data_IF_967168598159
#
_entry.id   IF_967168598159
#
_cell.length_a   1.000
_cell.length_b   1.000
_cell.length_c   1.000
_cell.angle_alpha   90.00
_cell.angle_beta   90.00
_cell.angle_gamma   90.00
#
_symmetry.space_group_name_H-M   'P 1'
#
loop_
_entity.id
_entity.type
_entity.pdbx_description
1 polymer ?
#
# COMPACT_ATOMS: atom_id res chain seq x y z
N UNK A 1 6.06 -8.51 -6.50
CA UNK A 1 5.42 -8.53 -6.65
C UNK A 1 4.83 -6.64 -7.58
N UNK A 2 4.82 -6.77 -8.90
CA UNK A 2 4.70 -5.62 -9.20
C UNK A 2 2.86 -5.87 -9.37
N UNK A 3 2.01 -4.57 -8.41
CA UNK A 3 0.57 -4.65 -8.87
C UNK A 3 1.11 -3.61 -9.96
N UNK A 4 0.62 -3.93 -11.07
CA UNK A 4 0.34 -3.05 -12.66
C UNK A 4 -1.32 -3.26 -12.23
N UNK A 5 -2.03 -1.56 -11.87
CA UNK A 5 -3.14 -1.54 -11.60
C UNK A 5 -3.44 -0.21 -12.91
N UNK A 6 -4.45 -1.09 -13.67
CA UNK A 6 -4.63 0.15 -14.80
C UNK A 6 -5.84 0.87 -14.49
N UNK A 7 -5.94 1.77 -14.17
CA UNK A 7 -6.98 2.66 -13.29
C UNK A 7 -7.55 3.87 -14.60
N UNK A 8 -8.25 3.13 -14.93
CA UNK A 8 -8.75 4.20 -16.03
C UNK A 8 -10.02 5.22 -15.25
N UNK A 9 -9.78 6.35 -14.57
CA UNK A 9 -10.91 7.56 -14.44
C UNK A 9 -11.06 8.21 -15.19
N UNK A 10 -12.30 8.44 -16.13
CA UNK A 10 -12.88 9.68 -16.44
C UNK A 10 -13.34 10.46 -16.01
N UNK A 11 -13.05 11.48 -15.80
CA UNK A 11 -14.13 13.07 -15.34
C UNK A 11 -14.72 13.85 -16.59
N UNK A 12 -15.79 13.68 -16.39
CA UNK A 12 -16.56 14.64 -17.43
C UNK A 12 -16.43 16.33 -17.41
N UNK A 13 -15.49 16.81 -18.29
CA UNK A 13 -14.74 18.11 -18.34
C UNK A 13 -15.61 19.35 -18.70
N UNK A 14 -17.40 19.29 -18.04
CA UNK A 14 -17.93 20.46 -19.03
C UNK A 14 -19.11 21.27 -18.43
N UNK A 15 -18.31 21.27 -17.19
CA UNK A 15 -19.17 22.61 -16.07
C UNK A 15 -18.17 23.92 -16.03
N UNK A 16 -17.52 25.28 -16.42
CA UNK A 16 -17.13 26.12 -16.33
C UNK A 16 -17.98 27.37 -15.82
N UNK A 17 -18.65 27.96 -14.49
CA UNK A 17 -19.38 28.77 -14.56
C UNK A 17 -19.01 29.92 -13.96
N UNK A 18 -17.82 30.14 -14.08
CA UNK A 18 -17.16 31.53 -13.66
C UNK A 18 -17.69 31.99 -12.03
N UNK A 19 -18.24 31.12 -11.56
CA UNK A 19 -18.47 31.75 -10.35
C UNK A 19 -17.06 31.01 -9.15
N UNK A 20 -16.82 32.49 -7.92
CA UNK A 20 -15.99 32.21 -7.16
C UNK A 20 -15.56 30.93 -6.61
N UNK A 21 -14.80 29.90 -7.32
CA UNK A 21 -14.35 28.54 -6.46
C UNK A 21 -14.38 28.72 -4.91
N UNK A 22 -15.38 27.77 -4.20
CA UNK A 22 -15.67 27.93 -2.88
C UNK A 22 -14.14 27.60 -2.05
N UNK A 23 -13.50 27.81 -1.23
CA UNK A 23 -12.35 27.22 -0.62
C UNK A 23 -11.83 25.90 -0.90
N UNK A 24 -10.42 25.57 -1.52
CA UNK A 24 -10.73 23.89 -1.49
C UNK A 24 -10.74 23.45 -0.05
N UNK A 25 -11.79 21.97 0.27
CA UNK A 25 -11.39 21.53 1.08
C UNK A 25 -10.39 20.97 1.26
N UNK A 26 -9.75 20.34 2.63
CA UNK A 26 -8.14 19.55 2.62
C UNK A 26 -9.03 18.40 2.62
N UNK A 27 -7.99 17.71 1.68
CA UNK A 27 -8.27 16.33 1.47
C UNK A 27 -8.63 15.25 2.67
N UNK A 28 -9.23 14.42 2.66
CA UNK A 28 -10.00 13.66 3.19
C UNK A 28 -9.62 12.02 2.84
N UNK A 29 -9.38 10.77 3.85
CA UNK A 29 -9.79 9.28 3.39
C UNK A 29 -11.01 9.92 3.46
N UNK A 30 -10.68 8.31 2.04
CA UNK A 30 -12.07 7.72 2.10
C UNK A 30 -13.00 7.01 2.88
N UNK A 31 -14.34 6.83 3.15
CA UNK A 31 -14.65 6.19 4.44
C UNK A 31 -14.88 5.05 4.27
N UNK A 32 -14.17 4.13 5.29
CA UNK A 32 -14.16 3.03 6.03
C UNK A 32 -15.19 1.75 5.43
N UNK A 33 -14.85 0.74 5.27
CA UNK A 33 -15.85 -0.45 4.79
C UNK A 33 -17.01 -0.87 5.58
N UNK A 34 -17.88 -1.00 5.27
CA UNK A 34 -18.84 -1.34 6.50
C UNK A 34 -18.96 -2.52 7.17
N UNK A 35 -19.24 -2.81 8.54
CA UNK A 35 -18.45 -3.81 8.73
C UNK A 35 -19.93 -5.12 8.83
N UNK A 36 -19.42 -6.47 7.89
CA UNK A 36 -20.61 -6.92 8.08
C UNK A 36 -21.04 -7.91 9.19
N UNK A 37 -22.40 -7.79 9.46
CA UNK A 37 -22.41 -8.41 10.99
C UNK A 37 -22.75 -10.20 10.08
N UNK A 38 -22.03 -10.81 11.09
CA UNK A 38 -22.14 -12.08 11.15
C UNK A 38 -22.28 -13.15 12.05
N UNK A 39 -23.95 -13.37 12.73
CA UNK A 39 -24.09 -14.17 13.88
C UNK A 39 -23.62 -15.46 14.05
N UNK A 40 -22.50 -15.77 14.40
CA UNK A 40 -22.36 -16.64 14.96
C UNK A 40 -23.72 -18.05 15.02
N UNK A 41 -24.53 -18.11 15.31
CA UNK A 41 -25.82 -18.44 15.28
C UNK A 41 -27.01 -18.48 14.10
N UNK A 42 -26.18 -17.45 12.90
CA UNK A 42 -26.94 -17.72 12.07
C UNK A 42 -27.20 -18.75 11.20
N UNK A 43 -28.08 -19.10 11.06
CA UNK A 43 -29.02 -20.62 10.14
C UNK A 43 -28.11 -21.15 9.05
N UNK A 44 -26.99 -22.09 9.13
CA UNK A 44 -26.77 -22.53 8.17
C UNK A 44 -26.99 -23.97 7.37
N UNK A 45 -27.71 -23.83 7.14
CA UNK A 45 -28.70 -25.61 6.99
C UNK A 45 -27.35 -26.54 6.33
N UNK A 46 -26.70 -26.33 5.53
CA UNK A 46 -25.90 -26.71 4.50
C UNK A 46 -24.45 -27.45 5.54
N UNK A 47 -24.11 -26.29 6.30
CA UNK A 47 -23.27 -26.55 7.63
C UNK A 47 -23.83 -27.47 8.79
N UNK A 48 -25.03 -27.29 9.25
CA UNK A 48 -25.58 -27.88 10.14
C UNK A 48 -25.51 -29.20 9.96
N UNK A 49 -25.95 -29.53 8.56
CA UNK A 49 -26.32 -30.91 8.01
C UNK A 49 -24.84 -31.65 8.07
N UNK A 50 -24.36 -31.00 7.29
CA UNK A 50 -22.50 -31.61 7.44
C UNK A 50 -21.82 -31.85 8.22
N UNK A 51 -22.14 -31.08 9.47
CA UNK A 51 -21.66 -31.36 10.84
C UNK A 51 -22.18 -32.09 11.88
N UNK A 52 -23.47 -32.27 11.08
CA UNK A 52 -24.74 -33.40 12.34
C UNK A 52 -24.31 -34.84 11.57
N UNK A 53 -23.77 -34.91 10.46
CA UNK A 53 -23.23 -36.18 9.27
C UNK A 53 -21.92 -36.97 10.08
N UNK A 54 -21.36 -35.34 10.47
CA UNK A 54 -19.77 -35.89 10.79
C UNK A 54 -19.99 -36.44 12.51
N UNK A 55 -21.12 -36.07 13.13
CA UNK A 55 -21.46 -36.35 14.19
C UNK A 55 -21.01 -35.42 15.18
N UNK A 56 -20.83 -34.35 14.70
CA UNK A 56 -19.83 -33.03 15.29
C UNK A 56 -21.40 -31.96 15.63
N UNK A 57 -21.07 -31.09 16.78
CA UNK A 57 -21.86 -30.07 16.79
C UNK A 57 -21.02 -28.38 16.64
N UNK A 58 -21.60 -27.32 16.38
CA UNK A 58 -20.64 -26.40 16.19
C UNK A 58 -20.22 -25.85 17.12
N UNK A 59 -20.27 -26.22 19.05
CA UNK A 59 -19.71 -26.07 19.51
C UNK A 59 -18.49 -26.96 19.70
N UNK A 60 -18.03 -28.15 18.80
CA UNK A 60 -17.21 -29.09 18.54
C UNK A 60 -15.88 -28.75 17.99
N UNK A 61 -16.66 -27.40 17.11
CA UNK A 61 -15.52 -27.07 15.65
C UNK A 61 -15.25 -25.95 16.15
N UNK A 62 -14.56 -25.92 17.24
CA UNK A 62 -13.56 -24.80 17.95
C UNK A 62 -12.55 -25.99 18.78
N UNK A 63 -11.13 -24.72 19.20
CA UNK A 63 -10.72 -25.25 19.65
C UNK A 63 -11.19 -23.49 21.21
N UNK A 64 -10.59 -24.78 22.54
CA UNK A 64 -10.92 -24.46 23.51
C UNK A 64 -9.01 -24.42 23.96
N UNK A 65 -8.44 -23.16 24.71
CA UNK A 65 -7.45 -23.14 24.99
C UNK A 65 -6.94 -24.82 26.12
N UNK A 66 -7.41 -25.22 26.33
CA UNK A 66 -6.97 -26.61 27.39
C UNK A 66 -6.49 -27.34 26.28
N UNK A 67 -7.12 -27.35 24.62
CA UNK A 67 -6.76 -28.21 23.71
C UNK A 67 -5.75 -27.68 22.92
N UNK A 68 -5.81 -26.66 23.10
CA UNK A 68 -4.08 -25.70 22.49
C UNK A 68 -3.12 -26.31 22.91
N UNK A 69 -3.39 -25.93 24.76
CA UNK A 69 -2.12 -26.08 25.60
C UNK A 69 -2.27 -27.61 25.98
N UNK A 70 -2.31 -28.72 25.38
CA UNK A 70 -2.31 -29.69 25.19
C UNK A 70 -1.85 -29.92 23.59
N UNK A 71 -1.90 -29.56 22.54
CA UNK A 71 -1.21 -29.92 21.73
C UNK A 71 0.39 -29.93 21.78
N UNK A 72 1.02 -30.71 20.98
CA UNK A 72 2.52 -30.95 20.53
C UNK A 72 3.07 -29.72 20.08
N UNK A 73 2.59 -28.31 19.84
CA UNK A 73 2.67 -27.77 18.79
C UNK A 73 2.39 -26.51 19.31
N UNK A 74 1.81 -25.93 20.75
CA UNK A 74 1.06 -25.12 21.39
C UNK A 74 2.48 -23.98 21.27
N UNK A 75 3.93 -24.17 21.41
CA UNK A 75 5.29 -23.68 21.41
C UNK A 75 5.45 -22.73 19.79
N UNK A 76 5.21 -23.87 18.99
CA UNK A 76 5.12 -23.75 17.30
C UNK A 76 4.12 -22.26 17.06
N UNK A 77 2.44 -22.16 17.49
CA UNK A 77 1.85 -21.37 17.23
C UNK A 77 1.67 -20.25 18.32
N UNK A 78 2.07 -20.16 19.24
CA UNK A 78 2.28 -18.59 19.61
C UNK A 78 3.53 -17.99 19.27
N UNK A 79 3.73 -17.84 18.02
CA UNK A 79 4.90 -17.35 17.06
C UNK A 79 4.59 -15.97 16.91
N UNK A 80 5.40 -14.70 17.44
CA UNK A 80 5.25 -13.47 17.22
C UNK A 80 4.70 -13.11 15.74
N UNK A 81 5.27 -13.71 14.87
CA UNK A 81 4.43 -13.12 13.70
C UNK A 81 3.11 -13.76 13.23
N UNK A 82 2.37 -14.05 13.80
CA UNK A 82 0.79 -14.25 13.64
C UNK A 82 0.39 -13.14 13.35
N UNK A 83 -0.69 -13.33 12.77
CA UNK A 83 -1.82 -12.01 12.43
C UNK A 83 -2.39 -11.87 13.42
N UNK A 84 -2.29 -10.79 13.80
CA UNK A 84 -3.75 -10.73 14.67
C UNK A 84 -5.53 -11.22 14.85
N UNK A 85 -5.83 -11.49 13.52
CA UNK A 85 -7.18 -12.13 13.51
C UNK A 85 -6.74 -13.73 13.44
N UNK A 86 -5.30 -14.33 13.40
CA UNK A 86 -5.42 -16.12 13.52
C UNK A 86 -5.55 -16.28 14.66
N UNK A 87 -5.40 -16.24 15.89
CA UNK A 87 -5.92 -16.74 16.87
C UNK A 87 -7.08 -16.72 16.69
N UNK A 88 -8.39 -15.74 16.85
CA UNK A 88 -9.49 -16.08 16.99
C UNK A 88 -10.26 -16.55 15.21
N UNK A 89 -9.64 -16.61 14.33
CA UNK A 89 -10.30 -17.48 13.44
C UNK A 89 -10.01 -18.91 13.43
N UNK A 90 -8.75 -19.28 13.97
CA UNK A 90 -8.49 -20.49 14.47
C UNK A 90 -9.09 -21.55 15.50
N UNK A 91 -9.23 -20.30 16.48
CA UNK A 91 -10.22 -21.23 17.98
C UNK A 91 -11.80 -20.87 17.38
N UNK A 92 -12.27 -20.54 16.20
CA UNK A 92 -13.65 -20.42 15.92
C UNK A 92 -13.65 -20.62 14.00
N UNK A 93 -13.47 -21.74 14.01
CA UNK A 93 -13.58 -22.10 12.30
C UNK A 93 -14.56 -21.73 11.84
N UNK A 94 -15.92 -21.64 12.41
CA UNK A 94 -16.73 -21.35 11.82
C UNK A 94 -16.91 -19.75 11.41
N UNK A 95 -16.13 -19.21 11.89
CA UNK A 95 -15.56 -17.71 11.69
C UNK A 95 -15.56 -17.22 10.26
N UNK A 96 -14.19 -18.31 9.64
CA UNK A 96 -13.62 -18.08 8.92
C UNK A 96 -14.60 -17.49 7.78
N UNK A 97 -15.35 -18.09 7.21
CA UNK A 97 -16.62 -17.44 5.85
C UNK A 97 -16.77 -16.20 6.05
N UNK A 98 -17.14 -15.89 7.15
CA UNK A 98 -17.53 -14.63 7.54
C UNK A 98 -16.30 -13.59 7.29
N UNK A 99 -14.73 -13.54 8.23
CA UNK A 99 -13.72 -13.43 7.97
C UNK A 99 -13.44 -12.93 6.99
N UNK A 100 -13.61 -14.02 5.64
CA UNK A 100 -13.14 -14.02 4.18
C UNK A 100 -14.34 -13.51 3.49
N UNK A 101 -15.90 -13.10 3.98
CA UNK A 101 -16.49 -12.44 3.07
C UNK A 101 -16.22 -11.19 3.47
N UNK A 102 -15.57 -10.36 4.87
CA UNK A 102 -15.32 -9.00 5.23
C UNK A 102 -14.24 -8.57 4.33
N UNK A 103 -13.16 -9.61 4.03
CA UNK A 103 -12.12 -8.94 3.61
C UNK A 103 -12.41 -9.28 1.74
N UNK A 104 -12.99 -9.56 1.42
CA UNK A 104 -13.71 -9.60 0.09
C UNK A 104 -14.48 -7.92 -0.18
N UNK A 105 -15.15 -7.97 0.88
CA UNK A 105 -16.19 -6.46 0.87
C UNK A 105 -15.18 -5.17 1.20
N UNK A 106 -13.75 -5.85 1.95
CA UNK A 106 -13.52 -4.57 2.34
C UNK A 106 -12.27 -4.25 0.41
N UNK A 107 -12.14 -5.28 -0.11
CA UNK A 107 -11.24 -5.29 -1.46
C UNK A 107 -12.21 -4.67 -2.25
N UNK A 108 -13.66 -4.68 -2.32
CA UNK A 108 -14.68 -4.31 -3.18
C UNK A 108 -15.10 -3.26 -2.81
N UNK A 109 -14.72 -2.59 -1.63
CA UNK A 109 -15.08 -1.17 -1.37
C UNK A 109 -14.18 -0.20 -1.87
N UNK A 110 -12.51 -0.79 -1.54
CA UNK A 110 -11.19 0.04 -2.00
C UNK A 110 -11.53 -0.59 -3.05
N UNK A 111 -11.93 -0.98 -4.68
CA UNK A 111 -11.79 -0.66 -5.54
C UNK A 111 -12.78 -0.08 -5.91
N UNK A 112 -14.06 0.76 -5.02
CA UNK A 112 -15.16 1.37 -5.45
C UNK A 112 -14.90 2.52 -5.14
N UNK A 113 -13.73 3.06 -4.55
CA UNK A 113 -13.73 4.13 -3.58
C UNK A 113 -12.64 5.26 -4.67
N UNK A 114 -12.89 6.61 -4.26
CA UNK A 114 -11.80 7.55 -5.07
C UNK A 114 -10.54 7.24 -5.39
N UNK A 115 -9.93 6.99 -4.10
CA UNK A 115 -8.64 6.04 -4.12
C UNK A 115 -8.40 4.49 -3.55
N UNK A 116 -8.71 3.91 -4.28
CA UNK A 116 -8.24 2.27 -4.48
C UNK A 116 -7.21 2.27 -3.90
N UNK A 117 -6.13 2.14 -4.11
CA UNK A 117 -4.91 1.82 -3.79
C UNK A 117 -4.82 2.16 -2.37
N UNK A 118 -4.79 3.43 -1.87
CA UNK A 118 -4.90 4.21 -0.64
C UNK A 118 -5.65 3.43 0.58
N UNK A 119 -7.38 3.30 -0.07
CA UNK A 119 -8.11 2.70 0.76
C UNK A 119 -7.70 1.25 1.04
N UNK A 120 -7.06 0.37 0.01
CA UNK A 120 -7.04 -1.33 0.05
C UNK A 120 -5.96 -1.11 1.49
N UNK A 121 -4.98 0.25 1.03
CA UNK A 121 -3.86 0.02 2.27
C UNK A 121 -4.35 0.06 3.29
N UNK A 122 -5.60 1.46 3.52
CA UNK A 122 -5.85 1.39 4.72
C UNK A 122 -6.68 0.27 5.68
N UNK A 123 -7.35 -0.76 4.63
CA UNK A 123 -8.25 -1.76 5.38
C UNK A 123 -7.02 -2.53 5.46
N UNK A 124 -6.15 -3.14 4.91
CA UNK A 124 -4.87 -3.79 4.95
C UNK A 124 -4.30 -3.64 6.33
N UNK A 125 -4.42 -2.27 6.75
CA UNK A 125 -3.51 -1.84 7.69
C UNK A 125 -4.77 -2.26 9.24
N UNK A 126 -5.89 -1.87 9.19
CA UNK A 126 -6.66 -2.56 10.07
C UNK A 126 -6.71 -3.75 10.29
N UNK A 127 -6.80 -4.49 9.26
CA UNK A 127 -6.63 -6.13 9.65
C UNK A 127 -5.47 -6.30 10.56
N UNK A 128 -4.25 -5.14 10.57
CA UNK A 128 -3.05 -5.57 11.07
C UNK A 128 -2.93 -5.30 12.52
N UNK A 129 -4.19 -4.43 12.87
CA UNK A 129 -4.58 -3.58 13.99
C UNK A 129 -3.35 -2.44 13.94
N UNK A 130 -2.63 -2.09 12.63
CA UNK A 130 -1.75 -0.51 12.82
C UNK A 130 -2.42 0.57 12.59
N UNK A 131 -2.57 0.94 13.81
CA UNK A 131 -3.36 2.39 13.65
C UNK A 131 -2.69 3.72 11.98
N UNK A 132 -4.03 4.33 11.77
CA UNK A 132 -3.39 5.25 10.82
C UNK A 132 -3.41 6.77 11.72
N UNK A 133 -2.30 7.01 11.27
CA UNK A 133 -2.10 8.11 12.29
C UNK A 133 -1.59 9.46 11.36
N UNK A 134 -1.22 9.75 9.86
CA UNK A 134 -0.91 10.44 8.79
C UNK A 134 -2.37 10.87 8.45
N UNK A 135 -2.07 12.14 7.97
CA UNK A 135 -3.49 12.32 7.38
C UNK A 135 -3.29 12.77 5.86
N UNK A 136 -4.18 12.72 4.72
CA UNK A 136 -3.25 12.86 3.39
C UNK A 136 -2.92 14.65 3.49
N UNK A 137 -1.83 14.49 2.39
CA UNK A 137 -1.25 15.82 2.26
C UNK A 137 -2.11 16.73 1.33
N UNK A 138 -2.11 18.13 2.15
CA UNK A 138 -3.26 19.29 1.58
C UNK A 138 -2.40 19.32 0.39
N UNK A 139 -2.69 19.70 -0.96
CA UNK A 139 -1.94 20.18 -2.19
C UNK A 139 -1.79 21.91 -1.66
N UNK A 140 -3.10 22.67 -0.82
CA UNK A 140 -2.83 24.16 -0.61
C UNK A 140 -1.67 24.34 0.41
N UNK A 141 -1.18 23.20 1.12
CA UNK A 141 -0.08 23.22 2.36
C UNK A 141 1.35 22.88 2.02
N UNK A 142 1.04 22.18 0.52
CA UNK A 142 2.40 20.82 0.38
C UNK A 142 3.59 21.66 0.28
N UNK A 143 4.65 21.67 1.05
CA UNK A 143 5.78 22.19 0.16
C UNK A 143 6.68 20.56 -0.12
N UNK A 144 7.90 20.89 -1.26
CA UNK A 144 8.32 19.16 -1.46
C UNK A 144 9.93 20.02 -1.49
N UNK A 145 10.96 19.37 -0.90
CA UNK A 145 12.57 19.84 -1.59
C UNK A 145 13.25 19.16 -2.28
N UNK A 146 12.96 18.13 -3.17
CA UNK A 146 13.00 16.72 -3.76
C UNK A 146 13.48 17.42 -5.29
N UNK A 147 12.74 18.78 -6.09
CA UNK A 147 13.46 19.11 -7.16
C UNK A 147 12.56 20.58 -7.13
N UNK A 148 13.55 21.27 -8.16
CA UNK A 148 12.79 22.71 -8.33
C UNK A 148 11.92 22.50 -9.77
N UNK A 149 10.85 22.37 -9.53
CA UNK A 149 9.50 22.48 -10.46
C UNK A 149 9.28 23.62 -11.43
N UNK A 150 10.08 24.83 -10.75
CA UNK A 150 10.10 26.08 -11.77
C UNK A 150 9.56 26.03 -13.56
N UNK A 151 10.33 25.00 -13.87
CA UNK A 151 10.17 24.97 -15.13
C UNK A 151 8.86 24.03 -16.11
N UNK A 152 8.09 24.13 -14.67
CA UNK A 152 7.26 22.92 -15.26
C UNK A 152 5.97 23.90 -15.52
N UNK A 153 4.56 23.26 -16.14
CA UNK A 153 3.53 24.05 -16.11
C UNK A 153 2.48 24.13 -14.80
N UNK A 154 2.29 25.40 -14.37
CA UNK A 154 2.20 25.34 -13.13
C UNK A 154 1.43 24.55 -12.18
N UNK A 155 0.14 24.35 -13.19
CA UNK A 155 -1.27 23.06 -12.83
C UNK A 155 -0.68 21.73 -12.38
N UNK A 156 0.33 21.88 -13.44
CA UNK A 156 1.27 20.12 -13.38
C UNK A 156 2.40 19.91 -12.13
N UNK A 157 2.81 21.11 -11.81
CA UNK A 157 3.97 21.40 -10.89
C UNK A 157 3.04 21.28 -9.22
N UNK A 158 1.85 22.16 -9.52
CA UNK A 158 1.06 21.90 -8.06
C UNK A 158 0.46 20.59 -8.08
N UNK A 159 0.02 19.60 -8.92
CA UNK A 159 -0.05 17.97 -9.31
C UNK A 159 0.91 17.03 -8.74
N UNK A 160 1.98 17.46 -8.69
CA UNK A 160 3.46 16.64 -8.32
C UNK A 160 3.96 17.31 -7.32
N UNK A 161 3.17 18.37 -6.82
CA UNK A 161 4.13 18.72 -5.32
C UNK A 161 3.75 17.85 -4.24
N UNK A 162 2.46 17.18 -3.80
CA UNK A 162 1.82 16.35 -2.76
C UNK A 162 2.54 15.13 -2.79
N UNK A 163 2.83 14.77 -3.92
CA UNK A 163 3.20 13.21 -4.61
C UNK A 163 4.76 13.68 -4.22
N UNK A 164 5.76 14.41 -4.56
CA UNK A 164 6.88 14.14 -4.34
C UNK A 164 6.96 14.95 -2.37
N UNK A 165 6.22 15.50 -1.86
CA UNK A 165 6.09 15.19 -0.01
C UNK A 165 6.39 14.21 -0.08
N UNK A 166 5.06 13.13 -0.74
CA UNK A 166 4.78 12.19 -0.29
C UNK A 166 6.13 11.11 0.09
N UNK A 167 6.72 11.06 -1.51
CA UNK A 167 7.93 10.21 -1.24
C UNK A 167 8.98 10.23 -0.77
N UNK A 168 8.97 12.41 -0.37
CA UNK A 168 10.39 12.24 0.54
C UNK A 168 9.69 12.06 1.96
N UNK A 169 8.87 12.12 2.32
CA UNK A 169 7.81 11.15 3.68
C UNK A 169 8.35 9.73 3.97
N UNK A 170 7.89 9.15 2.79
CA UNK A 170 8.88 7.52 2.93
C UNK A 170 10.37 7.30 2.47
N UNK A 171 11.08 8.27 2.28
CA UNK A 171 11.94 8.43 2.61
C UNK A 171 12.79 8.22 3.95
N UNK A 172 12.37 9.55 4.51
CA UNK A 172 12.40 9.53 6.05
C UNK A 172 12.27 8.40 7.00
N UNK A 173 11.08 8.05 6.67
CA UNK A 173 10.33 6.88 7.53
C UNK A 173 11.25 5.89 7.14
N UNK A 174 11.73 5.23 5.98
CA UNK A 174 12.76 4.52 5.55
C UNK A 174 14.09 4.83 6.79
N UNK A 175 15.01 5.82 6.35
CA UNK A 175 16.05 6.03 7.11
C UNK A 175 15.93 6.26 8.90
N UNK A 176 14.99 6.22 9.17
CA UNK A 176 14.56 5.95 10.68
C UNK A 176 14.50 4.47 10.58
N UNK A 177 13.55 3.68 10.01
CA UNK A 177 13.54 1.97 9.93
C UNK A 177 14.70 1.72 9.98
N UNK A 178 15.53 2.05 8.91
CA UNK A 178 17.37 1.51 8.90
C UNK A 178 17.80 1.90 10.05
N UNK A 179 17.62 3.32 10.84
CA UNK A 179 19.02 3.82 11.61
C UNK A 179 18.71 2.94 13.05
N UNK A 180 17.08 1.67 13.44
CA UNK A 180 16.95 1.34 14.21
C UNK A 180 17.18 -0.43 13.96
N UNK A 181 17.30 -0.86 12.78
CA UNK A 181 17.20 -2.00 12.71
C UNK A 181 19.02 -2.90 12.96
N UNK A 182 18.16 -3.68 14.22
CA UNK A 182 19.32 -4.75 14.92
C UNK A 182 20.24 -5.59 14.15
N UNK A 183 20.26 -4.98 12.69
CA UNK A 183 21.23 -6.20 12.09
C UNK A 183 21.58 -4.98 10.08
N UNK A 184 22.54 -5.37 9.59
CA UNK A 184 22.79 -4.67 8.67
C UNK A 184 21.37 -4.17 7.78
N UNK A 185 20.64 -3.83 7.36
CA UNK A 185 19.50 -3.52 6.17
C UNK A 185 19.81 -4.70 5.45
N UNK A 186 21.03 -4.40 4.26
CA UNK A 186 20.66 -5.18 3.49
C UNK A 186 20.27 -6.93 3.39
N UNK A 187 20.71 -7.29 5.21
CA UNK A 187 20.20 -8.69 5.21
C UNK A 187 19.10 -8.65 6.00
N UNK A 188 18.14 -7.64 6.10
CA UNK A 188 16.85 -7.20 6.72
C UNK A 188 15.78 -7.23 5.64
N UNK A 189 16.50 -5.92 4.86
CA UNK A 189 15.45 -5.60 3.07
C UNK A 189 15.28 -6.63 2.23
N UNK A 190 16.33 -7.39 2.12
CA UNK A 190 16.17 -8.29 0.85
C UNK A 190 15.17 -9.30 1.53
N UNK A 191 14.49 -9.37 2.59
CA UNK A 191 13.52 -9.95 3.39
C UNK A 191 12.47 -9.69 3.36
N UNK A 192 12.09 -8.37 2.38
CA UNK A 192 10.97 -8.65 1.17
C UNK A 192 10.07 -7.30 2.42
N UNK A 193 9.45 -6.24 1.61
CA UNK A 193 8.40 -5.52 2.00
C UNK A 193 7.13 -6.41 1.66
N UNK A 194 6.67 -6.47 2.47
CA UNK A 194 5.31 -7.76 2.42
C UNK A 194 5.29 -8.98 2.71
N UNK A 195 6.64 -9.69 3.31
CA UNK A 195 6.75 -10.69 3.95
C UNK A 195 7.26 -12.52 2.99
N UNK A 196 7.80 -11.86 2.07
CA UNK A 196 7.96 -13.09 1.07
C UNK A 196 9.25 -13.18 0.98
N UNK A 197 9.56 -14.15 1.22
CA UNK A 197 11.22 -14.95 1.32
C UNK A 197 11.86 -14.91 -0.44
N UNK A 198 12.42 -14.40 -0.98
CA UNK A 198 13.66 -14.02 -1.85
C UNK A 198 14.41 -14.87 -1.88
N UNK A 199 15.07 -15.34 -1.02
CA UNK A 199 16.22 -16.02 -0.92
C UNK A 199 16.72 -16.48 0.72
N UNK A 200 16.85 -17.77 0.72
CA UNK A 200 17.44 -18.68 2.07
C UNK A 200 18.05 -18.39 2.88
N UNK A 201 19.42 -17.90 1.75
CA UNK A 201 21.28 -17.82 2.37
C UNK A 201 21.07 -15.99 2.55
N UNK A 202 20.33 -15.50 2.52
CA UNK A 202 20.12 -14.41 3.62
C UNK A 202 19.29 -13.71 4.42
N UNK A 203 18.45 -15.30 5.22
CA UNK A 203 17.78 -15.10 6.57
C UNK A 203 17.92 -14.36 7.74
N UNK A 204 17.60 -13.14 8.09
CA UNK A 204 17.94 -12.47 9.24
C UNK A 204 17.34 -13.50 10.45
N UNK A 205 17.61 -13.98 11.45
CA UNK A 205 17.97 -14.39 12.38
C UNK A 205 16.55 -14.45 13.11
N UNK A 206 15.33 -14.92 12.95
CA UNK A 206 14.15 -14.62 13.14
C UNK A 206 13.89 -15.39 14.69
N UNK A 207 15.19 -16.51 15.46
CA UNK A 207 15.43 -16.52 16.66
C UNK A 207 15.96 -15.30 17.64
N UNK A 208 16.14 -14.38 17.11
CA UNK A 208 16.64 -13.12 17.48
C UNK A 208 15.55 -12.20 17.93
N UNK A 209 15.44 -12.26 19.37
CA UNK A 209 13.77 -11.25 19.59
C UNK A 209 14.08 -9.59 19.05
N UNK A 210 15.38 -9.12 19.09
CA UNK A 210 15.39 -7.88 18.63
C UNK A 210 15.08 -7.80 16.80
N UNK A 211 15.50 -8.57 16.56
CA UNK A 211 14.44 -8.99 15.30
C UNK A 211 13.48 -9.00 15.26
N UNK A 212 12.81 -10.11 15.65
CA UNK A 212 11.03 -10.30 15.87
C UNK A 212 10.50 -8.80 16.39
N UNK A 213 10.96 -8.32 17.11
CA UNK A 213 10.69 -6.97 17.37
C UNK A 213 10.55 -5.43 16.91
N UNK A 214 11.57 -6.09 15.33
CA UNK A 214 12.03 -5.11 14.85
C UNK A 214 11.03 -4.99 13.32
N UNK A 215 11.04 -6.34 13.37
CA UNK A 215 9.65 -6.66 12.18
C UNK A 215 8.40 -6.72 11.99
N UNK A 216 8.08 -6.94 13.82
CA UNK A 216 6.96 -6.71 13.88
C UNK A 216 6.48 -5.48 14.05
N UNK A 217 7.13 -4.75 15.16
CA UNK A 217 7.10 -3.43 15.62
C UNK A 217 6.99 -2.36 14.71
N UNK A 218 6.95 -0.97 14.90
CA UNK A 218 6.54 0.67 14.31
C UNK A 218 7.93 1.59 14.29
N UNK A 219 9.23 0.55 14.96
CA UNK A 219 10.38 1.01 14.57
C UNK A 219 11.06 0.38 12.95
N UNK A 220 10.17 -1.09 12.82
CA UNK A 220 11.15 -1.51 11.59
C UNK A 220 10.36 -1.21 10.64
N UNK A 221 9.41 -2.45 9.62
CA UNK A 221 8.92 -2.07 8.44
C UNK A 221 7.54 -1.41 8.22
N UNK A 222 6.92 -1.90 9.54
CA UNK A 222 5.39 -0.88 9.92
C UNK A 222 5.24 0.03 9.81
N UNK A 223 6.45 0.73 10.18
CA UNK A 223 6.60 2.45 10.06
C UNK A 223 6.48 3.10 8.69
N UNK A 224 6.66 1.77 7.32
CA UNK A 224 6.52 2.06 6.05
C UNK A 224 4.43 2.44 5.53
N UNK A 225 3.94 1.98 6.63
CA UNK A 225 2.55 1.66 5.87
C UNK A 225 1.87 2.81 5.59
N UNK A 226 1.91 3.85 6.74
CA UNK A 226 1.44 4.86 6.37
C UNK A 226 1.65 6.24 5.28
N UNK A 227 3.20 5.98 5.16
CA UNK A 227 3.86 7.22 4.39
C UNK A 227 3.41 6.55 3.07
N UNK A 228 3.27 5.02 2.81
CA UNK A 228 3.14 4.59 1.42
C UNK A 228 1.26 4.57 1.15
N UNK A 229 0.47 4.58 2.43
CA UNK A 229 -0.50 5.09 2.15
C UNK A 229 -0.90 6.57 1.57
N UNK A 230 -0.23 7.60 1.84
CA UNK A 230 -0.65 8.60 1.84
C UNK A 230 0.26 9.07 0.36
N UNK A 231 1.40 8.32 0.21
CA UNK A 231 1.78 8.43 -1.11
C UNK A 231 0.69 7.55 -1.98
N UNK A 232 0.23 6.78 -2.19
CA UNK A 232 -0.85 6.23 -2.81
C UNK A 232 -2.11 7.23 -3.03
N UNK A 233 -2.70 7.79 -1.74
CA UNK A 233 -3.82 9.05 -2.17
C UNK A 233 -3.20 10.10 -2.81
N UNK A 234 -1.99 10.59 -2.36
CA UNK A 234 -1.16 11.83 -3.38
C UNK A 234 -1.47 11.07 -5.11
N UNK A 235 -1.40 10.08 -5.41
CA UNK A 235 -0.79 10.15 -6.56
C UNK A 235 -2.57 10.02 -7.34
N UNK A 236 -3.58 9.21 -6.57
CA UNK A 236 -4.70 9.07 -6.74
C UNK A 236 -5.71 10.32 -7.08
N UNK A 237 -5.34 11.21 -5.99
CA UNK A 237 -6.21 12.45 -5.81
C UNK A 237 -5.23 13.53 -6.95
N UNK A 238 -4.08 13.66 -7.46
CA UNK A 238 -3.72 14.47 -7.91
C UNK A 238 -4.28 14.56 -9.79
N UNK A 239 -4.90 13.33 -10.26
CA UNK A 239 -5.89 13.48 -11.17
C UNK A 239 -4.59 13.75 -12.35
N UNK A 240 -3.65 12.77 -12.55
CA UNK A 240 -2.38 12.99 -13.58
C UNK A 240 -3.02 13.20 -15.05
N UNK A 241 -4.22 11.73 -14.98
CA UNK A 241 -4.86 12.08 -16.09
C UNK A 241 -5.25 13.32 -17.24
N UNK A 242 -4.90 14.61 -16.58
CA UNK A 242 -5.58 15.89 -17.26
C UNK A 242 -4.39 16.44 -18.14
N UNK A 243 -3.39 15.79 -17.96
CA UNK A 243 -1.88 16.21 -18.49
C UNK A 243 -1.48 15.01 -19.56
N UNK A 244 -2.06 14.28 -19.61
CA UNK A 244 -1.94 13.13 -20.99
C UNK A 244 -1.81 14.33 -21.93
N UNK A 245 -0.59 13.95 -22.82
CA UNK A 245 -0.08 14.79 -24.29
C UNK A 245 0.25 16.30 -23.95
N UNK A 246 0.73 16.30 -23.09
CA UNK A 246 1.48 17.84 -22.80
C UNK A 246 2.89 17.34 -22.91
N UNK A 247 3.40 18.20 -24.13
CA UNK A 247 4.76 18.50 -24.94
C UNK A 247 5.43 19.08 -23.52
N UNK A 248 5.96 18.38 -22.62
CA UNK A 248 7.06 19.22 -21.37
C UNK A 248 7.90 17.55 -21.17
N UNK A 249 9.40 18.29 -20.89
CA UNK A 249 9.72 16.97 -19.99
C UNK A 249 10.82 17.51 -19.25
N UNK A 250 10.89 16.75 -18.40
CA UNK A 250 11.92 17.39 -17.06
C UNK A 250 12.33 16.01 -16.65
N UNK A 251 13.69 16.27 -15.90
CA UNK A 251 14.95 15.48 -15.61
C UNK A 251 15.09 16.25 -14.13
N UNK A 252 15.30 15.97 -13.04
CA UNK A 252 16.25 15.66 -11.92
C UNK A 252 16.48 14.71 -10.78
N UNK A 253 18.06 14.81 -10.60
CA UNK A 253 18.44 14.13 -9.77
C UNK A 253 18.34 14.47 -8.39
N UNK A 254 18.11 13.89 -7.26
CA UNK A 254 17.91 13.99 -6.16
C UNK A 254 18.81 13.20 -5.11
N UNK A 255 18.71 13.30 -4.24
CA UNK A 255 19.42 12.08 -2.87
C UNK A 255 18.01 11.01 -3.03
N UNK A 256 17.16 11.22 -3.21
CA UNK A 256 16.10 9.96 -3.55
C UNK A 256 16.09 9.13 -4.79
N UNK A 257 16.39 9.49 -5.61
CA UNK A 257 16.65 8.98 -7.05
C UNK A 257 16.27 9.95 -8.16
N UNK A 258 16.18 9.53 -9.40
CA UNK A 258 15.48 10.81 -10.22
C UNK A 258 14.14 10.84 -10.24
N UNK A 259 13.92 12.26 -10.56
CA UNK A 259 12.63 12.63 -10.87
C UNK A 259 12.54 12.82 -12.43
N UNK A 260 11.46 12.35 -13.08
CA UNK A 260 11.13 12.08 -14.64
C UNK A 260 10.10 12.54 -14.96
N UNK A 261 10.02 13.39 -15.85
CA UNK A 261 8.72 13.62 -16.90
C UNK A 261 8.88 13.54 -18.35
N UNK A 262 8.75 12.09 -18.63
CA UNK A 262 8.54 12.20 -20.53
C UNK A 262 7.53 12.54 -20.51
N UNK A 263 8.06 13.28 -22.09
CA UNK A 263 6.98 14.39 -23.05
C UNK A 263 6.07 12.90 -23.73
N UNK A 264 5.42 13.66 -24.65
CA UNK A 264 4.40 13.12 -25.60
C UNK A 264 5.56 12.07 -26.81
N UNK A 265 5.51 10.89 -26.35
CA UNK A 265 6.13 10.01 -27.58
C UNK A 265 6.48 8.67 -27.12
N UNK A 266 6.75 7.87 -28.01
CA UNK A 266 7.02 6.64 -27.64
C UNK A 266 8.68 6.84 -27.16
N UNK A 267 8.96 6.03 -25.94
CA UNK A 267 9.93 6.15 -25.41
C UNK A 267 11.49 4.20 -25.41
N UNK A 268 12.22 4.87 -25.95
CA UNK A 268 13.10 3.30 -26.03
C UNK A 268 13.17 2.78 -24.70
N UNK A 269 13.63 1.50 -24.63
CA UNK A 269 14.26 0.84 -24.16
C UNK A 269 15.78 1.06 -23.15
N UNK A 270 15.52 1.48 -22.27
CA UNK A 270 16.87 2.03 -21.51
C UNK A 270 17.03 3.31 -20.96
N UNK A 271 16.22 3.96 -20.77
CA UNK A 271 15.98 5.58 -20.52
C UNK A 271 15.26 6.04 -19.02
N UNK A 272 14.77 4.90 -18.27
CA UNK A 272 14.21 5.40 -17.04
C UNK A 272 15.72 5.62 -15.80
N UNK A 273 16.30 4.38 -16.01
CA UNK A 273 17.46 4.49 -14.72
C UNK A 273 16.77 4.37 -13.49
N UNK A 274 17.49 4.94 -12.35
CA UNK A 274 16.88 4.38 -10.85
C UNK A 274 15.56 6.04 -10.62
N UNK A 275 14.61 5.95 -11.42
CA UNK A 275 13.68 6.76 -10.59
C UNK A 275 12.95 6.74 -9.54
N UNK A 276 12.80 7.91 -8.79
CA UNK A 276 11.82 7.57 -7.60
C UNK A 276 10.35 8.13 -7.99
N UNK A 277 10.24 8.68 -8.94
CA UNK A 277 9.02 9.01 -9.79
C UNK A 277 9.81 9.13 -11.34
N UNK A 278 8.75 8.59 -11.76
CA UNK A 278 8.47 8.89 -13.46
C UNK A 278 6.80 9.06 -14.13
N UNK A 279 7.13 9.35 -14.90
CA UNK A 279 5.51 10.20 -15.24
C UNK A 279 5.67 10.34 -16.87
N UNK A 280 5.04 9.80 -17.55
CA UNK A 280 4.78 9.47 -18.52
C UNK A 280 3.71 10.11 -19.13
N UNK A 281 3.56 10.80 -19.95
CA UNK A 281 2.76 11.70 -20.43
C UNK A 281 1.73 11.35 -21.78
N UNK A 282 2.15 10.31 -22.48
CA UNK A 282 1.82 9.47 -23.45
C UNK A 282 2.61 9.15 -24.07
N UNK A 283 2.66 7.64 -24.97
CA UNK A 283 3.32 6.99 -26.05
C UNK A 283 2.92 5.61 -26.40
N UNK A 284 3.71 4.91 -27.27
CA UNK A 284 3.87 3.22 -27.30
C UNK A 284 5.06 3.00 -26.53
N UNK A 285 5.32 2.94 -25.07
CA UNK A 285 6.54 2.58 -24.60
C UNK A 285 6.86 1.01 -24.19
N UNK A 286 8.45 0.94 -24.40
CA UNK A 286 8.29 -0.08 -24.25
C UNK A 286 9.43 -0.25 -22.66
N UNK A 287 9.38 -0.36 -21.96
CA UNK A 287 9.96 -0.42 -20.57
C UNK A 287 9.98 -1.85 -20.01
N UNK A 288 12.00 -1.99 -20.57
CA UNK A 288 12.51 -3.26 -20.73
C UNK A 288 12.63 -3.73 -18.98
N UNK A 289 13.59 -2.56 -18.36
CA UNK A 289 14.15 -2.16 -16.84
C UNK A 289 12.69 -2.07 -16.15
N UNK A 290 13.11 -2.63 -14.61
CA UNK A 290 11.88 -2.46 -13.58
C UNK A 290 11.81 -1.23 -13.74
N UNK A 291 10.77 0.02 -14.36
CA UNK A 291 10.60 1.19 -13.96
C UNK A 291 10.19 1.59 -12.40
N UNK A 292 10.41 2.18 -11.65
CA UNK A 292 10.08 1.90 -10.03
C UNK A 292 10.43 0.66 -9.47
N UNK A 293 11.59 0.63 -9.81
CA UNK A 293 12.08 -0.87 -8.13
C UNK A 293 12.80 0.47 -6.96
N UNK A 294 11.98 0.28 -5.85
CA UNK A 294 12.62 0.36 -4.62
C UNK A 294 13.68 -0.18 -4.24
N UNK A 295 14.92 0.53 -4.02
CA UNK A 295 16.15 0.27 -3.18
C UNK A 295 16.64 1.02 -2.53
N UNK A 296 17.91 0.67 -1.75
CA UNK A 296 18.12 1.32 -0.58
C UNK A 296 18.41 3.00 -0.77
N UNK A 297 18.74 3.44 -1.87
CA UNK A 297 18.91 5.01 -2.35
C UNK A 297 17.20 5.40 -2.87
N UNK A 298 16.85 4.51 -3.39
CA UNK A 298 14.83 4.99 -3.87
C UNK A 298 14.51 4.48 -3.11
N UNK A 299 13.88 5.03 -1.75
CA UNK A 299 13.41 4.24 -0.59
C UNK A 299 11.12 3.98 -1.32
N UNK A 300 11.23 5.01 -1.93
CA UNK A 300 10.01 4.90 -2.78
C UNK A 300 10.21 5.17 -3.94
N UNK A 301 9.31 4.48 -5.30
CA UNK A 301 9.33 4.73 -6.68
C UNK A 301 7.83 4.43 -6.83
N UNK A 302 7.31 5.57 -8.05
CA UNK A 302 6.09 5.45 -8.77
C UNK A 302 6.48 5.76 -9.81
N UNK A 303 5.87 5.24 -11.20
CA UNK A 303 5.76 5.08 -12.42
C UNK A 303 4.22 4.91 -12.63
N UNK A 304 4.24 6.11 -13.47
CA UNK A 304 2.41 6.46 -13.85
C UNK A 304 2.90 6.62 -15.43
N UNK A 305 1.89 5.71 -15.98
CA UNK A 305 2.05 6.15 -17.83
C UNK A 305 0.25 6.43 -17.73
N UNK A 306 0.45 7.75 -18.52
CA UNK A 306 -0.94 8.52 -18.86
C UNK A 306 -1.57 8.22 -20.21
N UNK A 307 -0.76 6.89 -21.11
CA UNK A 307 -1.26 6.54 -22.35
C UNK A 307 -0.35 6.03 -23.47
N UNK A 308 -0.58 4.88 -24.17
CA UNK A 308 -0.07 4.00 -24.79
C UNK A 308 -0.95 2.26 -24.75
N UNK A 309 0.10 1.72 -26.02
CA UNK A 309 -0.34 0.51 -25.57
C UNK A 309 0.63 -0.53 -24.64
#
# INVERSE_FOLDING_TARGET
>A
MILQLILACSKDPTDDTGDQDPPAIAPTWDAEAAELVCPADAPAPLLDAALLDAGLSRELVAYDDASWQGASYADVLDDPFVLPWFRALHWDALRIPCAARQLAADLDHAAASAHPVATALGEAMARLAEPVEAAPIDPSTAVQTLADLSDLPPDLAAALTPILAAIEAVGVARDRMSETAPAPEDDLVSYGHGGVLVGYDSAPDLTDSAVQDWILGRTGPRRLYDPARVLAFAVEEADLGQFAGLDVTFSATTPRGQIVIAGPGDDAPGDIGNAAFYLDLGGNDTYVHPAAASNRRVPAAVHVDLGGD
#
